data_IF_787627712255
#
_entry.id   IF_787627712255
#
_cell.length_a   1.000
_cell.length_b   1.000
_cell.length_c   1.000
_cell.angle_alpha   90.00
_cell.angle_beta   90.00
_cell.angle_gamma   90.00
#
_symmetry.space_group_name_H-M   'P 1'
#
loop_
_entity.id
_entity.type
_entity.pdbx_description
1 polymer ?
#
# COMPACT_ATOMS: atom_id res chain seq x y z
N UNK A 1 -5.87 -2.78 -2.69
CA UNK A 1 -5.68 -1.87 -2.41
C UNK A 1 -6.73 -0.58 -1.93
N UNK A 2 -6.10 -0.05 -0.81
CA UNK A 2 -7.22 0.57 -0.04
C UNK A 2 -8.12 2.15 -0.66
N UNK A 3 -8.27 1.74 -2.26
CA UNK A 3 -8.44 3.11 -2.41
C UNK A 3 -8.17 4.31 -1.70
N UNK A 4 -6.92 4.56 -1.10
CA UNK A 4 -6.75 5.76 -0.19
C UNK A 4 -5.29 5.99 -1.67
N UNK A 5 -4.68 6.99 -1.40
CA UNK A 5 -3.42 7.74 -1.88
C UNK A 5 -1.93 7.64 -1.17
N UNK A 6 -2.19 6.11 -0.44
CA UNK A 6 -1.29 6.40 0.46
C UNK A 6 -0.17 5.45 -0.07
N UNK A 7 0.07 5.57 -1.67
CA UNK A 7 1.33 4.63 -2.41
C UNK A 7 2.34 6.03 -2.33
N UNK A 8 3.67 5.26 -1.74
CA UNK A 8 5.10 5.29 -1.25
C UNK A 8 5.52 5.83 -3.32
N UNK A 9 5.38 6.19 -3.32
CA UNK A 9 6.39 6.66 -4.47
C UNK A 9 7.80 5.92 -4.75
N UNK A 10 8.93 6.35 -3.92
CA UNK A 10 10.18 5.81 -4.04
C UNK A 10 10.31 4.27 -3.42
N UNK A 11 9.25 3.47 -2.56
CA UNK A 11 9.29 1.91 -2.15
C UNK A 11 8.03 1.26 -2.82
N UNK A 12 7.60 1.94 -4.06
CA UNK A 12 6.46 1.62 -4.40
C UNK A 12 5.59 0.51 -4.11
N UNK A 13 5.23 0.77 -2.30
CA UNK A 13 4.66 0.40 -1.44
C UNK A 13 3.52 1.14 -1.02
N UNK A 14 2.17 0.91 -0.98
CA UNK A 14 0.87 1.50 -0.07
C UNK A 14 1.30 1.29 1.85
N UNK A 15 1.64 2.62 2.41
CA UNK A 15 1.49 3.21 3.77
C UNK A 15 0.51 2.31 4.35
N UNK A 16 -0.78 2.42 3.83
CA UNK A 16 -2.25 1.59 4.29
C UNK A 16 -2.27 0.63 4.68
N UNK A 17 -1.98 0.14 3.43
CA UNK A 17 -2.58 -1.67 2.82
C UNK A 17 -1.25 -2.26 2.53
N UNK A 18 -0.44 -2.29 2.61
CA UNK A 18 1.15 -2.98 1.66
C UNK A 18 1.37 -3.31 0.62
N UNK A 19 -0.09 -3.26 0.11
CA UNK A 19 -0.34 -2.92 -1.61
C UNK A 19 1.78 -3.04 -2.54
N UNK A 20 2.34 -3.89 -3.12
CA UNK A 20 1.63 -5.07 -3.75
C UNK A 20 1.33 -6.27 -2.79
N UNK A 21 1.50 -6.16 -1.56
CA UNK A 21 1.91 -7.87 -0.87
C UNK A 21 0.53 -8.43 -0.70
N UNK A 22 0.35 -9.48 -0.89
CA UNK A 22 -0.69 -10.48 -1.04
C UNK A 22 -1.58 -10.63 0.31
N UNK A 23 -1.49 -10.07 1.44
CA UNK A 23 -1.69 -9.97 2.51
C UNK A 23 -2.07 -8.39 2.82
N UNK A 24 -3.63 -7.57 2.85
CA UNK A 24 -3.72 -6.29 3.14
C UNK A 24 -3.08 -6.40 5.12
N UNK A 25 -1.84 -5.44 5.31
CA UNK A 25 -1.88 -4.29 6.53
C UNK A 25 -3.36 -4.52 6.88
N UNK A 26 -3.51 -4.48 8.09
CA UNK A 26 -4.60 -4.16 9.16
C UNK A 26 -3.86 -2.55 10.01
#
# INVERSE_FOLDING_TARGET
RCGQRSLHIQKHTCASCGYPAAKTRK
#
